data_IF_415794414667
#
_entry.id   IF_415794414667
#
_cell.length_a   1.000
_cell.length_b   1.000
_cell.length_c   1.000
_cell.angle_alpha   90.00
_cell.angle_beta   90.00
_cell.angle_gamma   90.00
#
_symmetry.space_group_name_H-M   'P 1'
#
loop_
_entity.id
_entity.type
_entity.pdbx_description
1 polymer ?
#
# COMPACT_ATOMS: atom_id res chain seq x y z
N UNK A 1 21.20 -17.00 -5.79
CA UNK A 1 21.51 -16.48 -4.33
C UNK A 1 20.48 -14.77 -4.18
N UNK A 2 20.54 -14.40 -5.39
CA UNK A 2 19.90 -13.14 -5.32
C UNK A 2 17.76 -13.02 -5.79
N UNK A 3 17.51 -14.49 -5.94
CA UNK A 3 16.01 -14.61 -5.66
C UNK A 3 15.64 -15.01 -4.24
N UNK A 4 16.33 -15.86 -3.31
CA UNK A 4 15.83 -15.93 -1.98
C UNK A 4 16.00 -14.79 -1.27
N UNK A 5 16.49 -14.17 -1.08
CA UNK A 5 16.58 -12.81 -0.38
C UNK A 5 15.58 -11.99 -0.81
N UNK A 6 15.15 -11.74 -2.16
CA UNK A 6 14.28 -11.26 -2.91
C UNK A 6 12.65 -11.48 -2.28
N UNK A 7 12.72 -12.73 -2.22
CA UNK A 7 11.12 -13.54 -1.88
C UNK A 7 10.88 -12.89 -0.05
N UNK A 8 11.81 -13.30 0.58
CA UNK A 8 12.74 -13.02 2.11
C UNK A 8 11.94 -11.59 2.69
N UNK A 9 12.78 -10.66 2.18
CA UNK A 9 12.50 -9.64 2.27
C UNK A 9 10.61 -9.38 1.84
N UNK A 10 10.34 -9.72 0.90
CA UNK A 10 8.62 -9.63 0.27
C UNK A 10 7.81 -10.26 1.52
N UNK A 11 8.13 -10.85 2.42
CA UNK A 11 7.40 -11.63 3.43
C UNK A 11 7.65 -10.73 4.61
N UNK A 12 8.71 -10.03 4.23
CA UNK A 12 8.91 -9.19 5.91
C UNK A 12 8.25 -7.82 5.58
N UNK A 13 8.72 -7.30 4.27
CA UNK A 13 7.59 -6.08 4.01
C UNK A 13 5.78 -6.80 4.03
N UNK A 14 5.50 -7.77 3.65
CA UNK A 14 4.04 -8.24 4.07
C UNK A 14 3.85 -8.52 5.48
N UNK A 15 4.66 -9.12 6.58
CA UNK A 15 4.63 -8.97 7.42
C UNK A 15 4.48 -7.42 7.86
N UNK A 16 5.50 -6.87 8.31
CA UNK A 16 5.39 -4.78 8.59
C UNK A 16 4.15 -4.87 8.30
N UNK A 17 3.48 -4.52 6.75
CA UNK A 17 2.45 -3.75 6.59
C UNK A 17 1.11 -4.80 7.19
N UNK A 18 1.21 -5.61 7.00
CA UNK A 18 0.10 -6.54 7.68
C UNK A 18 0.03 -6.46 9.44
N UNK A 19 0.74 -6.56 10.05
CA UNK A 19 1.09 -5.53 11.39
C UNK A 19 0.53 -3.88 11.58
N UNK A 20 1.33 -3.08 10.95
CA UNK A 20 0.54 -1.91 10.75
C UNK A 20 -0.43 -1.56 10.34
N UNK A 21 -1.36 -2.27 9.73
CA UNK A 21 -3.02 -2.39 9.22
C UNK A 21 -3.61 -2.36 9.92
N UNK A 22 -3.17 -3.75 10.67
CA UNK A 22 -3.73 -4.26 12.05
C UNK A 22 -3.60 -3.30 13.35
N UNK A 23 -2.53 -2.85 13.72
CA UNK A 23 -2.67 -1.52 14.49
C UNK A 23 -3.22 -0.69 14.42
N UNK A 24 -3.86 0.14 12.92
CA UNK A 24 -4.21 0.97 12.59
C UNK A 24 -6.08 0.88 12.33
N UNK A 25 -6.42 -0.37 12.14
CA UNK A 25 -7.72 -1.22 12.22
C UNK A 25 -8.20 -0.88 13.51
N UNK A 26 -7.55 -1.62 14.86
CA UNK A 26 -7.56 -1.93 15.46
C UNK A 26 -8.19 -0.65 16.63
N UNK A 27 -7.49 0.64 16.28
CA UNK A 27 -7.99 2.11 16.53
C UNK A 27 -9.11 2.71 15.68
N UNK A 28 -9.81 1.80 15.10
CA UNK A 28 -10.42 2.19 13.77
C UNK A 28 -9.91 3.19 12.90
N UNK A 29 -8.64 3.27 12.65
CA UNK A 29 -8.04 4.35 11.46
C UNK A 29 -7.57 4.07 10.45
N UNK A 30 -7.81 4.89 9.63
CA UNK A 30 -7.58 4.43 7.77
C UNK A 30 -6.30 5.02 7.45
N UNK A 31 -5.89 3.97 6.77
CA UNK A 31 -4.66 5.04 5.69
C UNK A 31 -5.43 5.31 3.81
N UNK A 32 -4.46 5.54 2.96
CA UNK A 32 -4.69 5.50 1.71
C UNK A 32 -4.84 4.47 0.67
N UNK A 33 -5.01 4.62 -0.73
CA UNK A 33 -4.82 3.90 -1.51
C UNK A 33 -5.52 2.55 -1.54
N UNK A 34 -5.77 1.18 -2.03
CA UNK A 34 -6.47 0.08 -1.99
C UNK A 34 -6.74 -0.26 -0.57
N UNK A 35 -5.64 -0.25 0.03
CA UNK A 35 -5.97 -0.80 1.79
C UNK A 35 -7.01 0.21 2.58
N UNK A 36 -7.03 1.34 2.09
CA UNK A 36 -7.99 2.32 2.97
C UNK A 36 -9.22 2.17 2.41
N UNK A 37 -9.64 1.93 0.84
CA UNK A 37 -10.95 1.49 0.08
C UNK A 37 -11.57 0.12 0.73
N UNK A 38 -10.40 -0.99 1.37
CA UNK A 38 -10.71 -2.00 2.09
C UNK A 38 -11.04 -2.35 2.86
N UNK A 39 -10.46 -0.79 3.75
CA UNK A 39 -10.72 -0.83 5.40
C UNK A 39 -12.33 -0.08 5.43
N UNK A 40 -12.70 0.56 4.50
CA UNK A 40 -13.93 1.70 4.49
C UNK A 40 -14.79 0.15 4.34
N UNK A 41 -14.58 -0.43 3.26
CA UNK A 41 -15.63 -1.50 3.21
C UNK A 41 -15.81 -2.41 3.78
N UNK A 42 -15.04 -2.66 4.76
CA UNK A 42 -14.39 -3.78 5.97
C UNK A 42 -16.04 -2.79 7.30
N UNK A 43 -15.81 -2.02 6.85
CA UNK A 43 -17.52 -1.27 7.65
C UNK A 43 -18.56 -1.68 7.03
N UNK A 44 -18.78 -1.85 6.07
CA UNK A 44 -20.02 -2.03 5.12
C UNK A 44 -20.15 -3.16 4.90
N UNK A 45 -19.75 -4.12 4.75
CA UNK A 45 -19.82 -5.79 4.78
C UNK A 45 -19.77 -6.37 5.43
N UNK A 46 -20.02 -7.69 5.85
CA UNK A 46 -19.49 -9.01 6.71
C UNK A 46 -18.14 -9.23 6.23
N UNK A 47 -17.30 -9.38 4.74
CA UNK A 47 -16.43 -9.66 4.41
C UNK A 47 -15.05 -9.33 5.16
N UNK A 48 -14.09 -10.15 5.85
CA UNK A 48 -12.63 -9.81 6.04
C UNK A 48 -12.04 -8.79 5.29
N UNK A 49 -11.13 -8.05 5.93
CA UNK A 49 -10.54 -7.49 5.41
C UNK A 49 -8.98 -7.79 4.03
N UNK A 50 -9.11 -9.20 3.95
CA UNK A 50 -8.08 -9.50 3.46
C UNK A 50 -8.86 -10.06 2.06
N UNK A 51 -9.87 -10.76 2.00
CA UNK A 51 -10.36 -10.87 0.84
C UNK A 51 -11.34 -9.27 0.40
N UNK A 52 -12.14 -8.58 0.88
CA UNK A 52 -12.15 -7.66 0.37
C UNK A 52 -10.19 -6.89 -0.50
N UNK A 53 -9.47 -6.86 0.25
CA UNK A 53 -8.36 -6.33 -0.12
C UNK A 53 -7.63 -7.21 -1.51
N UNK A 54 -7.98 -8.21 -1.62
CA UNK A 54 -7.83 -9.12 -3.05
C UNK A 54 -8.50 -9.07 -3.84
N UNK A 55 -9.89 -8.93 -3.89
CA UNK A 55 -11.30 -8.96 -4.64
C UNK A 55 -10.45 -7.30 -5.44
N UNK A 56 -10.39 -6.12 -4.30
CA UNK A 56 -9.92 -5.13 -5.22
C UNK A 56 -9.04 -4.85 -6.00
N UNK A 57 -8.09 -5.82 -5.70
CA UNK A 57 -6.92 -5.54 -6.53
C UNK A 57 -6.59 -6.70 -7.88
N UNK A 58 -8.01 -7.11 -7.82
CA UNK A 58 -8.00 -8.23 -9.55
C UNK A 58 -7.96 -7.55 -10.52
N UNK A 59 -8.47 -6.54 -10.63
CA UNK A 59 -8.81 -5.58 -11.86
C UNK A 59 -7.23 -4.59 -12.01
N UNK A 60 -6.69 -4.49 -10.90
CA UNK A 60 -5.28 -4.27 -11.09
C UNK A 60 -4.29 -5.31 -11.59
N UNK A 61 -4.26 -6.58 -10.93
CA UNK A 61 -3.24 -7.59 -11.37
C UNK A 61 -3.30 -7.49 -13.13
N UNK A 62 -4.77 -7.46 -13.66
CA UNK A 62 -5.21 -7.77 -15.30
C UNK A 62 -3.97 -6.56 -15.65
N UNK A 63 -4.33 -5.44 -15.42
CA UNK A 63 -3.54 -4.31 -15.89
C UNK A 63 -1.96 -4.51 -15.69
N UNK A 64 -1.62 -5.29 -14.76
CA UNK A 64 -0.06 -5.25 -14.61
C UNK A 64 0.08 -6.19 -15.34
N UNK A 65 -0.03 -7.54 -15.32
CA UNK A 65 -0.09 -8.35 -16.31
C UNK A 65 -0.02 -7.62 -17.85
N UNK A 66 -0.61 -6.97 -18.21
CA UNK A 66 -0.92 -6.49 -19.55
C UNK A 66 0.39 -5.35 -19.55
N UNK A 67 0.58 -4.28 -18.99
CA UNK A 67 1.61 -3.18 -19.17
C UNK A 67 2.61 -3.05 -18.30
N UNK A 68 3.09 -3.99 -16.86
CA UNK A 68 4.00 -3.77 -16.31
C UNK A 68 5.10 -4.92 -16.86
N UNK A 69 4.41 -6.38 -16.87
CA UNK A 69 5.38 -7.21 -17.18
C UNK A 69 4.93 -8.66 -15.69
N UNK A 70 5.06 -9.55 -16.47
CA UNK A 70 4.48 -11.01 -15.93
C UNK A 70 5.35 -11.35 -14.41
N UNK A 71 6.72 -10.45 -14.39
CA UNK A 71 7.16 -10.75 -12.76
C UNK A 71 7.15 -10.15 -11.98
N UNK A 72 6.82 -9.04 -12.30
CA UNK A 72 6.09 -7.48 -11.60
C UNK A 72 4.58 -8.41 -10.76
N UNK A 73 3.87 -8.75 -12.15
CA UNK A 73 2.94 -9.39 -11.36
C UNK A 73 2.55 -10.57 -10.88
N UNK A 74 3.54 -11.14 -10.45
CA UNK A 74 3.80 -12.18 -9.95
C UNK A 74 3.92 -12.46 -8.74
N UNK A 75 4.93 -11.21 -8.30
CA UNK A 75 5.09 -11.15 -7.14
C UNK A 75 4.33 -9.92 -6.64
N UNK A 76 3.44 -8.83 -7.06
CA UNK A 76 2.57 -8.40 -6.61
C UNK A 76 1.27 -9.38 -5.95
N UNK A 77 0.97 -10.51 -7.13
CA UNK A 77 0.06 -10.70 -6.59
C UNK A 77 0.54 -11.58 -5.56
N UNK A 78 1.62 -12.68 -5.03
CA UNK A 78 1.95 -13.26 -4.21
C UNK A 78 2.00 -12.38 -3.10
N UNK A 79 2.86 -10.88 -2.89
CA UNK A 79 2.61 -9.93 -2.08
C UNK A 79 1.08 -9.83 -1.64
N UNK A 80 0.31 -9.39 -2.26
CA UNK A 80 -1.10 -9.00 -2.04
C UNK A 80 -1.76 -10.05 -1.40
N UNK A 81 -1.70 -11.41 -2.19
CA UNK A 81 -2.48 -12.94 -1.48
C UNK A 81 -1.61 -12.91 -0.19
N UNK A 82 -0.65 -12.91 0.08
CA UNK A 82 0.31 -12.81 1.33
C UNK A 82 -0.43 -11.77 2.55
N UNK A 83 0.03 -11.11 2.05
CA UNK A 83 -0.55 -9.69 3.18
C UNK A 83 -2.22 -10.17 3.46
N UNK A 84 -3.00 -10.88 2.27
CA UNK A 84 -4.75 -10.46 2.60
C UNK A 84 -4.90 -11.81 3.92
N UNK A 85 -3.32 -13.05 3.65
CA UNK A 85 -3.45 -14.08 4.02
C UNK A 85 -3.36 -13.30 6.06
N UNK A 86 -2.44 -13.07 5.95
CA UNK A 86 -1.74 -12.15 7.11
C UNK A 86 -2.30 -11.38 7.85
N UNK A 87 -3.25 -10.70 7.46
CA UNK A 87 -3.92 -9.52 7.96
C UNK A 87 -4.88 -10.34 8.36
N UNK A 88 -5.96 -11.57 7.87
CA UNK A 88 -6.83 -11.78 8.54
C UNK A 88 -6.27 -13.06 9.64
N UNK A 89 -4.61 -13.86 9.48
CA UNK A 89 -4.29 -14.32 10.45
C UNK A 89 -3.50 -13.29 12.45
N UNK A 90 -3.43 -11.96 11.89
CA UNK A 90 -3.35 -11.26 12.88
C UNK A 90 -4.93 -10.87 13.39
N UNK A 91 -6.22 -11.00 13.44
CA UNK A 91 -7.17 -10.88 13.80
C UNK A 91 -7.44 -11.66 14.58
N UNK A 92 -7.18 -13.31 14.50
CA UNK A 92 -7.27 -13.96 15.52
C UNK A 92 -5.90 -13.95 16.49
N UNK A 93 -5.13 -14.08 16.17
CA UNK A 93 -3.91 -13.89 16.91
C UNK A 93 -3.03 -12.79 17.50
N UNK A 94 -3.65 -11.57 16.93
CA UNK A 94 -2.88 -10.35 17.62
C UNK A 94 -3.62 -9.67 18.23
N UNK A 95 -3.87 -9.16 19.69
CA UNK A 95 -4.82 -8.42 20.35
C UNK A 95 -4.22 -7.07 20.90
N UNK A 96 -4.40 -6.18 20.09
CA UNK A 96 -4.00 -4.62 19.97
C UNK A 96 -4.87 -3.48 20.60
N UNK A 97 -4.18 -3.18 22.01
CA UNK A 97 -4.83 -1.97 22.28
C UNK A 97 -4.25 -1.04 23.20
N UNK A 98 -3.94 -0.09 22.63
CA UNK A 98 -3.19 1.46 22.75
C UNK A 98 -4.02 2.53 22.05
N UNK A 99 -3.48 3.56 22.56
CA UNK A 99 -4.42 5.42 22.26
C UNK A 99 -3.74 5.46 20.65
N UNK A 100 -5.31 5.90 20.08
CA UNK A 100 -5.15 6.26 18.61
C UNK A 100 -3.98 7.05 18.03
N UNK A 101 -3.50 7.92 18.34
CA UNK A 101 -2.16 8.81 18.77
C UNK A 101 -1.42 7.57 18.24
N UNK A 102 -0.61 6.72 19.02
CA UNK A 102 0.29 6.25 19.06
C UNK A 102 -0.36 5.19 17.90
N UNK A 103 -1.23 4.44 17.88
CA UNK A 103 -1.98 3.57 16.35
C UNK A 103 -1.12 3.96 15.42
N UNK A 104 -1.65 5.35 15.02
CA UNK A 104 -1.60 5.96 14.21
C UNK A 104 -0.16 6.35 14.13
N UNK A 105 0.86 6.52 14.78
CA UNK A 105 1.96 6.75 14.35
C UNK A 105 2.72 5.33 14.23
N UNK A 106 2.71 4.59 14.76
CA UNK A 106 3.28 2.95 14.53
C UNK A 106 2.99 2.27 13.77
N UNK A 107 1.44 2.36 12.93
CA UNK A 107 0.25 1.73 12.17
C UNK A 107 1.30 2.82 11.04
N UNK A 108 1.25 3.78 10.66
CA UNK A 108 1.76 4.61 9.25
C UNK A 108 3.34 4.29 9.20
N UNK A 109 3.99 4.14 10.06
CA UNK A 109 5.42 3.96 10.06
C UNK A 109 5.84 2.45 9.76
N UNK A 110 4.87 1.38 10.11
CA UNK A 110 5.32 0.37 9.62
C UNK A 110 4.56 0.16 8.67
N UNK A 111 3.45 0.44 8.03
CA UNK A 111 3.12 0.47 6.55
C UNK A 111 4.24 1.23 5.67
N UNK A 112 4.59 2.19 6.20
CA UNK A 112 5.74 2.89 5.34
C UNK A 112 6.66 2.31 5.15
N UNK A 113 7.67 1.15 6.43
CA UNK A 113 8.77 0.46 5.85
C UNK A 113 8.85 -0.71 5.23
N UNK A 114 7.57 -1.67 5.50
CA UNK A 114 7.07 -2.33 4.95
C UNK A 114 6.59 -2.11 3.48
N UNK A 115 6.14 -1.30 3.13
CA UNK A 115 6.10 -0.53 1.66
C UNK A 115 7.43 -0.41 0.55
N UNK A 116 8.14 0.34 1.19
CA UNK A 116 9.85 0.79 0.98
C UNK A 116 10.41 -0.51 0.67
N UNK A 117 10.49 -1.85 1.67
CA UNK A 117 11.26 -2.90 1.48
C UNK A 117 10.42 -3.44 -0.18
N UNK A 118 8.93 -3.80 0.00
CA UNK A 118 8.12 -4.42 -1.61
C UNK A 118 8.77 -3.23 -2.52
N UNK A 119 8.87 -1.97 -2.74
CA UNK A 119 9.02 -1.40 -3.77
C UNK A 119 10.71 -2.00 -4.35
N UNK A 120 11.44 -1.99 -3.44
CA UNK A 120 12.55 -1.88 -3.32
C UNK A 120 12.92 -3.34 -4.30
N UNK A 121 12.21 -4.66 -4.18
CA UNK A 121 12.21 -5.58 -4.43
C UNK A 121 10.95 -6.08 -6.02
N UNK A 122 10.91 -4.36 -6.57
CA UNK A 122 9.75 -4.82 -7.10
C UNK A 122 8.31 -5.10 -7.20
N UNK A 123 7.90 -5.02 -6.21
CA UNK A 123 6.89 -5.96 -5.49
C UNK A 123 6.25 -4.87 -5.16
N UNK A 124 4.90 -5.00 -5.20
CA UNK A 124 3.32 -3.85 -4.89
C UNK A 124 2.46 -4.67 -4.00
N UNK A 125 1.93 -3.76 -3.57
CA UNK A 125 0.47 -4.00 -2.62
C UNK A 125 -0.68 -3.52 -3.76
N UNK A 126 0.01 -3.52 -5.03
CA UNK A 126 -1.59 -3.48 -6.16
C UNK A 126 -1.96 -1.97 -5.98
N UNK A 127 -3.01 -1.95 -6.87
CA UNK A 127 -4.16 -1.04 -6.56
C UNK A 127 -3.68 0.16 -6.97
N UNK A 128 -4.34 1.02 -6.73
CA UNK A 128 -4.06 2.64 -7.08
C UNK A 128 -2.22 3.12 -7.41
N UNK A 129 -1.42 2.25 -7.01
CA UNK A 129 -0.45 1.84 -7.15
C UNK A 129 0.17 1.43 -8.56
N UNK A 130 -0.60 0.21 -8.89
CA UNK A 130 -0.24 -0.09 -10.30
C UNK A 130 -1.03 1.07 -11.20
N UNK A 131 -2.28 1.67 -10.77
CA UNK A 131 -2.68 2.72 -11.79
C UNK A 131 -1.94 3.67 -12.02
N UNK A 132 -1.39 4.64 -11.13
CA UNK A 132 -0.22 5.48 -11.44
C UNK A 132 0.88 5.33 -12.37
N UNK A 133 1.28 3.88 -11.78
CA UNK A 133 2.71 3.80 -12.67
C UNK A 133 2.35 3.22 -14.22
N UNK A 134 1.24 2.80 -14.50
CA UNK A 134 0.52 2.42 -15.44
C UNK A 134 0.43 3.66 -16.21
N UNK A 135 -0.07 4.61 -15.65
CA UNK A 135 -0.43 6.58 -16.09
C UNK A 135 0.68 6.93 -16.43
N UNK A 136 1.81 6.67 -15.41
CA UNK A 136 2.80 7.60 -15.83
C UNK A 136 3.91 6.60 -17.59
N UNK A 137 3.87 5.24 -17.15
CA UNK A 137 4.31 4.77 -18.55
C UNK A 137 3.66 4.88 -20.02
N UNK A 138 1.84 4.99 -19.83
CA UNK A 138 1.35 4.89 -20.82
C UNK A 138 1.01 6.26 -21.61
N UNK A 139 0.77 7.40 -20.54
CA UNK A 139 0.42 8.97 -20.37
C UNK A 139 1.05 9.91 -20.08
N UNK A 140 2.76 9.33 -19.66
CA UNK A 140 3.63 10.45 -18.95
C UNK A 140 2.62 10.92 -18.01
N UNK A 141 2.35 11.12 -17.50
CA UNK A 141 1.77 11.30 -16.38
C UNK A 141 2.36 11.06 -14.79
N UNK A 142 2.80 11.93 -14.39
CA UNK A 142 3.53 11.83 -12.74
C UNK A 142 2.53 10.87 -11.86
N UNK A 143 3.64 9.46 -11.51
CA UNK A 143 2.90 8.51 -10.62
C UNK A 143 2.40 9.14 -9.59
N UNK A 144 3.58 10.06 -8.71
CA UNK A 144 2.81 11.12 -7.51
C UNK A 144 1.66 11.45 -7.64
N UNK A 145 1.37 12.35 -9.06
CA UNK A 145 0.03 13.21 -9.04
C UNK A 145 -0.92 12.19 -8.81
N UNK A 146 -0.98 11.24 -9.84
CA UNK A 146 -2.01 10.28 -9.18
C UNK A 146 -2.46 9.35 -8.09
N UNK A 147 -1.49 9.36 -7.21
CA UNK A 147 -1.60 8.55 -6.03
C UNK A 147 -1.85 9.72 -5.00
N UNK A 148 -1.75 11.00 -5.29
CA UNK A 148 -2.22 12.25 -4.29
C UNK A 148 -3.74 12.34 -4.92
N UNK A 149 -3.94 12.19 -6.15
CA UNK A 149 -5.51 12.80 -6.53
C UNK A 149 -6.24 11.31 -5.52
N UNK A 150 -5.76 10.00 -6.05
CA UNK A 150 -6.49 9.12 -5.44
C UNK A 150 -6.59 8.91 -3.58
N UNK A 151 -5.32 9.32 -3.43
CA UNK A 151 -5.11 9.41 -1.70
C UNK A 151 -5.96 10.52 -0.81
N UNK A 152 -6.45 11.89 -1.48
CA UNK A 152 -7.27 12.50 -1.86
C UNK A 152 -8.53 12.03 -1.32
N UNK A 153 -9.17 11.35 -2.53
CA UNK A 153 -10.21 10.90 -2.84
C UNK A 153 -10.70 9.90 -1.52
N UNK A 154 -9.79 8.72 -1.39
CA UNK A 154 -9.98 8.33 -0.03
C UNK A 154 -10.17 8.60 1.21
N UNK A 155 -9.02 9.65 1.53
CA UNK A 155 -9.87 10.69 2.89
C UNK A 155 -10.87 11.32 2.69
N UNK A 156 -11.14 11.79 1.74
CA UNK A 156 -12.84 12.80 1.52
C UNK A 156 -13.91 11.35 1.87
N UNK A 157 -13.51 10.45 0.97
CA UNK A 157 -14.51 9.26 1.27
C UNK A 157 -14.51 8.55 2.93
N UNK A 158 -13.27 8.81 3.34
CA UNK A 158 -12.94 8.37 5.14
C UNK A 158 -13.53 9.31 6.03
N UNK A 159 -13.94 10.88 5.29
CA UNK A 159 -15.08 11.70 6.38
C UNK A 159 -16.37 11.39 6.98
N UNK A 160 -17.11 10.31 5.82
CA UNK A 160 -18.32 10.23 5.72
C UNK A 160 -18.43 8.61 7.50
N UNK A 161 -17.33 8.57 7.61
CA UNK A 161 -17.27 7.27 8.24
C UNK A 161 -15.99 7.13 9.81
N UNK A 162 -15.32 8.16 10.25
CA UNK A 162 -14.80 8.48 11.01
C UNK A 162 -15.22 9.80 11.78
N UNK A 163 -14.66 9.62 12.50
CA UNK A 163 -15.04 10.78 13.79
C UNK A 163 -13.88 11.90 13.25
N UNK A 164 -14.21 12.82 13.82
CA UNK A 164 -13.06 14.17 13.89
C UNK A 164 -11.61 13.76 14.30
N UNK A 165 -11.37 13.02 15.56
CA UNK A 165 -10.53 12.27 16.06
C UNK A 165 -9.74 11.27 15.32
N UNK A 166 -10.89 10.50 14.76
CA UNK A 166 -9.85 9.23 14.42
C UNK A 166 -9.47 9.77 12.57
N UNK A 167 -10.03 10.85 11.94
CA UNK A 167 -9.82 11.34 11.18
C UNK A 167 -8.18 12.07 11.26
N UNK A 168 -8.42 12.75 12.23
CA UNK A 168 -6.85 13.68 12.57
C UNK A 168 -6.13 12.32 12.76
N UNK A 169 -6.06 11.06 13.56
CA UNK A 169 -4.90 10.14 14.01
C UNK A 169 -4.54 9.12 12.64
N UNK A 170 -5.69 9.22 11.76
CA UNK A 170 -5.38 8.75 10.16
C UNK A 170 -4.84 9.62 9.11
N UNK A 171 -4.61 10.60 9.30
CA UNK A 171 -4.13 12.28 8.81
C UNK A 171 -2.90 12.22 9.52
N UNK A 172 -2.42 11.83 10.66
CA UNK A 172 -0.95 11.57 11.28
C UNK A 172 -0.34 9.96 10.31
N UNK A 173 -1.42 9.11 10.52
CA UNK A 173 -0.98 7.65 9.88
C UNK A 173 -0.34 7.79 8.80
N UNK A 174 -1.48 8.68 7.58
CA UNK A 174 -1.27 8.75 6.32
C UNK A 174 0.46 10.01 6.02
N UNK A 175 0.58 11.10 6.59
CA UNK A 175 1.69 11.55 6.98
C UNK A 175 2.93 10.74 7.24
N UNK A 176 3.00 9.62 8.42
CA UNK A 176 4.13 9.06 8.67
C UNK A 176 4.66 8.22 7.18
N UNK A 177 3.56 7.60 6.97
CA UNK A 177 3.51 6.94 5.96
C UNK A 177 4.57 7.42 4.34
N UNK A 178 3.47 8.23 3.83
CA UNK A 178 4.09 9.47 3.28
C UNK A 178 5.50 9.81 3.40
N UNK A 179 5.92 10.18 4.65
CA UNK A 179 6.96 11.11 4.89
C UNK A 179 8.47 9.53 4.59
N UNK A 180 7.99 8.50 5.25
CA UNK A 180 8.59 6.89 4.83
C UNK A 180 8.70 6.60 3.23
N UNK A 181 8.19 6.77 3.28
CA UNK A 181 8.18 6.36 1.36
C UNK A 181 8.56 7.55 0.50
N UNK A 182 8.57 8.63 1.26
CA UNK A 182 8.87 9.87 -0.15
C UNK A 182 10.40 10.12 0.35
N UNK A 183 10.72 9.72 1.96
CA UNK A 183 12.27 9.95 1.82
C UNK A 183 13.34 8.43 1.40
N UNK A 184 12.94 7.55 1.36
CA UNK A 184 12.77 6.01 1.27
C UNK A 184 12.60 5.77 -0.31
N UNK A 185 12.08 5.68 -0.84
CA UNK A 185 11.93 5.67 -2.62
C UNK A 185 12.68 5.88 -3.46
N UNK A 186 13.10 5.28 -4.12
CA UNK A 186 14.03 5.59 -4.82
C UNK A 186 13.30 5.14 -6.68
N UNK A 187 13.19 6.12 -7.30
CA UNK A 187 13.04 5.67 -8.79
C UNK A 187 13.24 4.60 -8.97
N UNK A 188 12.45 3.61 -10.29
CA UNK A 188 12.59 2.52 -10.29
C UNK A 188 13.93 2.87 -11.66
N UNK A 189 14.24 1.48 -11.73
CA UNK A 189 15.73 1.76 -12.50
C UNK A 189 15.54 2.30 -14.34
N UNK A 190 13.94 1.51 -14.97
CA UNK A 190 13.75 2.31 -15.71
C UNK A 190 13.20 3.77 -16.16
N UNK A 191 12.80 4.36 -14.95
CA UNK A 191 12.68 5.54 -14.88
C UNK A 191 13.94 6.19 -14.91
N UNK A 192 15.27 5.54 -13.88
CA UNK A 192 16.50 6.27 -14.51
C UNK A 192 16.96 6.57 -15.17
N UNK A 193 16.41 5.21 -16.37
CA UNK A 193 17.24 5.29 -17.65
C UNK A 193 17.09 6.37 -18.80
N UNK A 194 15.32 6.94 -18.68
CA UNK A 194 14.76 8.05 -19.36
C UNK A 194 15.17 9.31 -19.14
N UNK A 195 15.70 9.41 -17.97
CA UNK A 195 16.27 11.16 -17.31
C UNK A 195 17.79 10.79 -17.72
N UNK A 196 18.66 10.18 -17.99
CA UNK A 196 19.74 9.99 -18.46
C UNK A 196 19.52 10.11 -19.95
N UNK A 197 18.68 9.43 -20.77
CA UNK A 197 18.21 9.69 -21.99
C UNK A 197 18.08 10.68 -22.32
N UNK A 198 16.99 11.66 -21.66
CA UNK A 198 17.09 12.89 -21.76
C UNK A 198 17.62 13.99 -21.45
N UNK A 199 18.80 13.88 -20.56
CA UNK A 199 19.93 14.96 -20.29
C UNK A 199 20.85 14.69 -21.43
N UNK A 200 21.01 13.55 -22.31
CA UNK A 200 21.92 13.42 -23.07
C UNK A 200 21.26 13.71 -24.71
N UNK A 201 20.03 14.07 -24.86
CA UNK A 201 19.84 15.35 -26.11
C UNK A 201 19.34 16.37 -25.73
#
# INVERSE_FOLDING_TARGET
>A
MKTTHRWLSIVEGCLLVALGLHILNSAGLLISGTAGVSMILLRLTDLSFGTLFFLLNIPFYILAWCALGRDFTIRTFASVSLLSALSELMKYYVIVSMHPGLSGALGGLLVGFGLIILFRHNASLGGLNILAVYLERQFSIHASKTTLLADILVLVAAIIFLDLSQLGYSLLAFLLLSSVVGRYHRPPKWAQNSLVDAKAN
#
